data_IF_360443966065
#
_entry.id   IF_360443966065
#
_cell.length_a   1.000
_cell.length_b   1.000
_cell.length_c   1.000
_cell.angle_alpha   90.00
_cell.angle_beta   90.00
_cell.angle_gamma   90.00
#
_symmetry.space_group_name_H-M   'P 1'
#
loop_
_entity.id
_entity.type
_entity.pdbx_description
1 polymer ?
#
# COMPACT_ATOMS: atom_id res chain seq x y z
N UNK A 1 -11.10 30.25 -10.56
CA UNK A 1 -10.98 28.88 -10.65
C UNK A 1 -12.35 28.38 -9.42
N UNK A 2 -12.72 27.70 -10.12
CA UNK A 2 -13.55 26.68 -9.19
C UNK A 2 -12.95 25.79 -8.64
N UNK A 3 -13.29 25.38 -6.95
CA UNK A 3 -12.69 24.33 -6.51
C UNK A 3 -13.97 23.63 -6.19
N UNK A 4 -13.73 22.15 -6.92
CA UNK A 4 -15.12 20.91 -6.41
C UNK A 4 -13.90 20.21 -5.82
N UNK A 5 -15.07 19.12 -5.16
CA UNK A 5 -14.91 18.21 -4.12
C UNK A 5 -15.79 17.01 -4.93
N UNK A 6 -15.23 16.04 -5.09
CA UNK A 6 -15.27 14.46 -5.60
C UNK A 6 -14.60 13.45 -4.89
N UNK A 7 -15.65 12.49 -4.67
CA UNK A 7 -15.38 11.56 -4.05
C UNK A 7 -14.70 10.28 -4.90
N UNK A 8 -13.56 10.03 -4.80
CA UNK A 8 -12.74 8.95 -5.76
C UNK A 8 -12.32 7.97 -5.07
N UNK A 9 -12.78 6.50 -6.07
CA UNK A 9 -11.80 5.39 -5.49
C UNK A 9 -10.82 5.22 -4.76
N UNK A 10 -9.95 4.80 -3.83
CA UNK A 10 -8.57 4.83 -3.66
C UNK A 10 -8.00 3.79 -5.19
N UNK A 11 -8.61 3.54 -5.80
CA UNK A 11 -7.99 2.28 -6.81
C UNK A 11 -7.67 3.05 -8.02
N UNK A 12 -9.26 4.14 -8.67
CA UNK A 12 -8.62 4.68 -9.79
C UNK A 12 -8.07 5.57 -9.55
N UNK A 13 -7.49 6.23 -8.11
CA UNK A 13 -6.40 7.39 -7.97
C UNK A 13 -5.17 6.65 -7.82
N UNK A 14 -4.78 5.41 -7.53
CA UNK A 14 -3.86 4.50 -7.83
C UNK A 14 -3.54 4.10 -9.26
N UNK A 15 -4.60 4.10 -10.21
CA UNK A 15 -4.81 3.62 -11.33
C UNK A 15 -3.75 5.04 -12.28
N UNK A 16 -4.45 6.09 -11.92
CA UNK A 16 -4.19 7.38 -12.68
C UNK A 16 -2.27 7.91 -12.34
N UNK A 17 -2.27 7.76 -10.90
CA UNK A 17 -0.63 7.38 -10.63
C UNK A 17 0.14 6.68 -11.63
N UNK A 18 -0.37 5.19 -11.65
CA UNK A 18 0.57 4.20 -12.16
C UNK A 18 0.72 4.66 -13.93
N UNK A 19 -0.60 4.67 -14.38
CA UNK A 19 -0.41 5.23 -15.66
C UNK A 19 -0.04 6.47 -15.87
N UNK A 20 0.72 7.49 -15.30
CA UNK A 20 0.76 8.75 -15.19
C UNK A 20 0.40 10.09 -15.69
N UNK A 21 -1.17 9.41 -15.42
CA UNK A 21 -2.42 10.43 -15.92
C UNK A 21 -2.44 11.71 -14.84
N UNK A 22 -2.30 11.24 -13.31
CA UNK A 22 -1.65 12.13 -12.02
C UNK A 22 -0.11 12.01 -11.74
N UNK A 23 0.25 13.16 -11.94
CA UNK A 23 1.73 13.46 -11.33
C UNK A 23 2.06 14.29 -10.58
N UNK A 24 3.43 14.87 -10.57
CA UNK A 24 3.46 15.55 -8.84
C UNK A 24 4.65 17.03 -9.78
N UNK A 25 4.15 18.33 -9.28
CA UNK A 25 5.02 19.17 -9.74
C UNK A 25 6.22 19.33 -9.36
N UNK A 26 6.97 18.99 -10.02
CA UNK A 26 8.80 19.18 -9.82
C UNK A 26 9.03 20.40 -8.85
N UNK A 27 8.43 21.15 -7.85
CA UNK A 27 8.85 21.50 -6.60
C UNK A 27 8.73 21.02 -5.69
N UNK A 28 7.37 20.20 -5.78
CA UNK A 28 7.25 19.47 -3.88
C UNK A 28 8.47 18.41 -3.54
N UNK A 29 8.56 18.72 -2.53
CA UNK A 29 9.70 17.49 -1.57
C UNK A 29 9.66 16.04 -2.17
N UNK A 30 10.71 15.53 -2.26
CA UNK A 30 10.00 14.18 -2.03
C UNK A 30 9.68 13.15 -0.82
N UNK A 31 9.21 12.27 -1.63
CA UNK A 31 8.77 10.96 -0.38
C UNK A 31 9.72 11.09 0.55
N UNK A 32 9.27 11.33 2.04
CA UNK A 32 10.25 10.65 3.00
C UNK A 32 9.58 10.27 4.32
N UNK A 33 8.41 9.53 4.31
CA UNK A 33 8.39 8.70 5.32
C UNK A 33 8.91 7.65 5.96
N UNK A 34 8.36 7.56 6.92
CA UNK A 34 9.58 6.10 7.65
C UNK A 34 8.44 5.21 8.09
N UNK A 35 8.92 3.98 8.53
CA UNK A 35 8.26 3.11 8.50
C UNK A 35 6.77 3.10 9.40
N UNK A 36 6.97 3.48 10.39
CA UNK A 36 5.88 3.77 11.00
C UNK A 36 4.74 5.06 10.76
N UNK A 37 5.01 5.74 10.16
CA UNK A 37 4.01 6.48 9.21
C UNK A 37 2.98 5.50 8.47
N UNK A 38 3.54 4.81 7.55
CA UNK A 38 3.46 4.41 6.86
C UNK A 38 2.32 3.00 7.04
N UNK A 39 2.52 2.82 8.62
CA UNK A 39 1.97 1.39 9.52
C UNK A 39 0.86 2.33 9.76
N UNK A 40 0.71 3.38 10.14
CA UNK A 40 -0.13 4.02 11.00
C UNK A 40 -1.32 4.54 9.67
N UNK A 41 -0.79 4.58 8.60
CA UNK A 41 -1.96 4.76 7.30
C UNK A 41 -2.16 4.07 7.19
N UNK A 42 -1.64 2.51 7.04
CA UNK A 42 -2.19 1.69 6.85
C UNK A 42 -3.34 0.82 7.65
N UNK A 43 -3.14 1.17 9.33
CA UNK A 43 -4.10 1.12 10.30
C UNK A 43 -5.36 1.83 9.68
N UNK A 44 -5.27 3.39 9.47
CA UNK A 44 -6.42 3.75 9.05
C UNK A 44 -7.52 3.33 7.94
N UNK A 45 -6.63 3.25 7.02
CA UNK A 45 -7.42 2.84 5.87
C UNK A 45 -8.09 0.98 6.28
N UNK A 46 -7.10 0.72 6.63
CA UNK A 46 -7.75 -1.07 7.24
C UNK A 46 -8.91 -0.95 8.20
N UNK A 47 -8.78 0.03 9.08
CA UNK A 47 -9.83 0.31 9.60
C UNK A 47 -11.61 1.24 9.54
N UNK A 48 -10.94 1.71 8.33
CA UNK A 48 -12.30 2.30 7.68
C UNK A 48 -11.80 3.83 7.93
N UNK A 49 -10.97 4.69 8.85
CA UNK A 49 -10.78 6.02 9.02
C UNK A 49 -10.68 6.68 7.64
N UNK A 50 -11.02 8.03 7.44
CA UNK A 50 -10.65 9.06 6.75
C UNK A 50 -9.61 9.52 7.04
N UNK A 51 -8.78 9.43 5.86
CA UNK A 51 -7.17 9.61 5.60
C UNK A 51 -6.90 10.82 5.02
N UNK A 52 -7.83 11.48 4.97
CA UNK A 52 -8.02 13.39 4.59
C UNK A 52 -8.02 13.64 3.27
N UNK A 53 -8.25 14.77 2.36
CA UNK A 53 -8.49 14.51 1.34
C UNK A 53 -7.30 15.16 0.23
N UNK A 54 -7.30 14.78 -0.65
CA UNK A 54 -6.25 15.30 -1.82
C UNK A 54 -6.45 16.04 -2.97
N UNK A 55 -5.35 17.11 -2.76
CA UNK A 55 -5.47 18.36 -3.87
C UNK A 55 -5.36 17.95 -5.03
N UNK A 56 -5.84 18.24 -6.28
CA UNK A 56 -5.80 18.02 -7.55
C UNK A 56 -5.84 19.08 -8.50
N UNK A 57 -4.77 19.49 -9.10
CA UNK A 57 -4.93 20.52 -10.23
C UNK A 57 -4.84 20.12 -11.74
N UNK A 58 -5.65 20.28 -12.34
CA UNK A 58 -6.06 20.32 -13.80
C UNK A 58 -4.94 20.75 -14.37
N UNK A 59 -4.21 20.35 -15.30
CA UNK A 59 -2.77 20.45 -16.18
C UNK A 59 -3.25 20.77 -17.46
N UNK A 60 -2.92 21.67 -18.24
CA UNK A 60 -3.11 22.05 -19.63
C UNK A 60 -3.50 23.54 -19.67
N UNK A 61 -3.99 24.70 -18.90
CA UNK A 61 -4.23 25.31 -18.67
C UNK A 61 -3.38 26.63 -19.32
N UNK A 62 -4.02 27.50 -20.30
CA UNK A 62 -3.42 28.44 -21.11
C UNK A 62 -2.10 29.45 -20.19
N UNK A 63 -2.52 29.34 -18.95
CA UNK A 63 -1.30 30.65 -18.44
C UNK A 63 -0.68 29.66 -17.51
N UNK A 64 -0.67 28.47 -16.81
CA UNK A 64 0.12 27.87 -15.83
C UNK A 64 0.64 26.49 -16.27
N UNK A 65 2.17 26.90 -16.53
CA UNK A 65 2.56 25.51 -16.68
C UNK A 65 3.70 25.05 -16.10
N UNK A 66 3.56 23.97 -15.12
CA UNK A 66 4.62 23.20 -13.96
C UNK A 66 5.46 22.18 -14.77
N UNK A 67 6.59 22.12 -14.35
CA UNK A 67 7.26 21.23 -14.51
C UNK A 67 6.88 20.10 -13.66
N UNK A 68 6.63 18.67 -14.22
CA UNK A 68 6.13 17.37 -13.79
C UNK A 68 7.44 16.48 -13.68
N UNK A 69 6.88 15.04 -12.43
CA UNK A 69 7.33 14.29 -12.53
C UNK A 69 6.49 13.31 -11.85
N UNK A 70 7.16 12.19 -11.96
CA UNK A 70 6.30 10.74 -11.61
C UNK A 70 6.53 10.69 -10.30
N UNK A 71 5.48 9.92 -9.58
CA UNK A 71 5.27 9.39 -7.85
C UNK A 71 7.07 8.09 -7.96
N UNK A 72 7.40 8.52 -6.86
CA UNK A 72 8.35 7.56 -6.28
C UNK A 72 7.58 6.27 -6.68
N UNK A 73 8.38 5.07 -6.71
CA UNK A 73 8.14 3.57 -7.19
C UNK A 73 7.44 3.65 -8.12
N UNK A 74 6.67 4.33 -8.83
CA UNK A 74 6.60 4.15 -10.40
C UNK A 74 7.49 3.80 -11.51
N UNK A 75 7.25 3.16 -12.37
CA UNK A 75 7.94 2.73 -12.95
C UNK A 75 8.59 4.00 -14.24
N UNK A 76 9.29 4.51 -14.85
CA UNK A 76 9.64 5.23 -15.63
C UNK A 76 8.41 5.42 -16.91
N UNK A 77 7.55 6.10 -16.55
CA UNK A 77 6.56 6.47 -18.14
C UNK A 77 7.05 7.49 -18.64
N UNK A 78 7.97 7.00 -20.23
CA UNK A 78 7.85 7.59 -20.84
C UNK A 78 7.07 8.58 -21.76
N UNK A 79 6.93 9.70 -21.62
CA UNK A 79 6.71 10.84 -22.40
C UNK A 79 4.79 11.02 -21.71
N UNK A 80 4.51 10.76 -21.05
CA UNK A 80 3.09 11.18 -20.46
C UNK A 80 2.90 12.00 -20.11
N UNK A 81 2.34 12.90 -20.53
CA UNK A 81 1.61 14.33 -20.19
C UNK A 81 0.52 13.93 -19.37
N UNK A 82 0.64 14.37 -17.69
CA UNK A 82 -0.46 14.30 -16.92
C UNK A 82 -1.89 14.94 -17.23
N UNK A 83 -2.69 14.41 -16.82
CA UNK A 83 -3.95 15.43 -17.10
C UNK A 83 -4.04 16.09 -15.37
N UNK A 84 -3.64 15.55 -14.26
CA UNK A 84 -3.53 16.32 -13.44
C UNK A 84 -2.24 15.77 -12.58
N UNK A 85 -2.19 17.33 -11.45
CA UNK A 85 -1.05 17.76 -10.70
C UNK A 85 -1.52 17.45 -9.10
N UNK A 86 -0.95 16.56 -8.26
CA UNK A 86 -1.01 16.38 -7.00
C UNK A 86 -0.56 17.85 -6.50
N UNK A 87 -1.23 18.54 -5.50
CA UNK A 87 -0.96 19.59 -5.10
C UNK A 87 -1.27 19.31 -3.57
N UNK A 88 -1.99 18.41 -2.53
CA UNK A 88 -1.63 17.74 -1.33
C UNK A 88 -2.23 16.27 -1.39
N UNK A 89 -1.63 15.71 -0.74
CA UNK A 89 -1.49 14.30 -0.19
C UNK A 89 -0.46 13.51 -1.32
N UNK A 90 0.46 13.91 -1.84
CA UNK A 90 1.48 13.35 -1.79
C UNK A 90 2.01 12.43 -1.55
N UNK A 91 2.49 12.53 0.14
CA UNK A 91 3.04 11.70 0.55
C UNK A 91 2.14 10.68 0.92
N UNK A 92 0.74 9.95 1.39
CA UNK A 92 -0.26 9.41 1.13
C UNK A 92 -0.28 8.73 0.28
N UNK A 93 -0.83 9.13 -0.72
CA UNK A 93 -0.64 8.51 -2.40
C UNK A 93 0.56 7.70 -2.80
N UNK A 94 1.76 8.10 -2.50
CA UNK A 94 3.05 7.74 -2.81
C UNK A 94 2.95 6.35 -2.07
N UNK A 95 2.56 6.03 -0.54
CA UNK A 95 2.93 5.39 0.45
C UNK A 95 1.62 3.93 -0.20
N UNK A 96 0.47 4.55 -0.53
CA UNK A 96 -0.69 4.14 -0.85
C UNK A 96 0.07 3.09 -2.27
N UNK A 97 0.22 3.62 -3.17
CA UNK A 97 0.64 3.09 -4.19
C UNK A 97 1.59 1.97 -4.54
N UNK A 98 3.10 2.08 -3.47
CA UNK A 98 4.36 1.24 -3.60
C UNK A 98 3.78 0.46 -2.04
N UNK A 99 2.90 0.58 -1.39
CA UNK A 99 2.34 -0.63 -0.32
C UNK A 99 0.99 -1.53 -1.03
N UNK A 100 0.46 -0.93 -1.94
CA UNK A 100 -0.68 -1.30 -2.01
C UNK A 100 -0.85 -1.96 -3.59
N UNK A 101 -0.01 -1.60 -4.44
CA UNK A 101 -0.03 -2.08 -5.97
C UNK A 101 1.30 -2.62 -6.26
N UNK A 102 2.48 -1.73 -5.73
CA UNK A 102 3.74 -1.90 -6.25
C UNK A 102 4.06 -3.22 -6.02
N UNK A 103 4.44 -3.83 -7.15
CA UNK A 103 5.38 -5.14 -6.69
C UNK A 103 6.92 -5.45 -6.06
N UNK A 104 7.01 -4.24 -6.19
CA UNK A 104 8.39 -3.25 -5.75
C UNK A 104 8.42 -3.66 -4.14
N UNK A 105 9.67 -3.61 -3.25
CA UNK A 105 9.84 -3.21 -2.21
C UNK A 105 9.46 -1.96 -1.69
N UNK A 106 8.84 -1.51 -0.75
CA UNK A 106 8.62 0.19 -0.60
C UNK A 106 9.62 0.37 -0.07
N UNK A 107 10.51 1.75 -0.27
CA UNK A 107 11.66 2.55 0.13
C UNK A 107 11.18 3.32 1.20
N UNK A 108 11.52 2.98 2.26
CA UNK A 108 11.39 4.10 3.36
C UNK A 108 12.44 4.37 4.48
N UNK A 109 12.23 4.96 5.54
CA UNK A 109 13.54 5.44 6.62
C UNK A 109 13.41 5.20 7.61
N UNK A 110 14.75 4.99 8.11
CA UNK A 110 14.77 4.26 9.18
C UNK A 110 14.43 5.19 10.32
N UNK A 111 13.94 5.14 11.21
CA UNK A 111 13.01 6.01 12.43
C UNK A 111 14.34 6.59 13.22
N UNK A 112 15.24 5.44 13.37
CA UNK A 112 16.72 6.16 14.14
C UNK A 112 17.17 7.19 13.72
N UNK A 113 17.50 7.01 12.19
CA UNK A 113 18.27 7.35 11.18
C UNK A 113 17.80 8.27 9.92
N UNK A 114 16.68 8.84 9.59
CA UNK A 114 15.97 9.27 8.55
C UNK A 114 17.04 9.55 7.15
N UNK A 115 17.95 9.66 7.57
CA UNK A 115 18.82 9.69 5.98
C UNK A 115 19.36 8.28 5.54
N UNK A 116 18.69 6.91 6.70
CA UNK A 116 18.94 5.80 6.05
C UNK A 116 17.57 5.53 5.29
N UNK A 117 18.06 5.19 4.12
CA UNK A 117 16.84 4.44 3.20
C UNK A 117 17.05 2.69 3.54
N UNK A 118 15.28 2.12 3.51
CA UNK A 118 15.60 1.02 3.74
C UNK A 118 14.49 0.23 2.93
N UNK A 119 14.29 -1.32 2.37
CA UNK A 119 13.06 -1.34 2.17
C UNK A 119 12.49 -2.43 2.65
N UNK A 120 11.25 -2.36 2.32
CA UNK A 120 10.30 -3.01 3.12
C UNK A 120 9.43 -3.67 2.56
N UNK A 121 8.35 -4.81 2.89
CA UNK A 121 7.26 -5.12 2.25
C UNK A 121 6.20 -5.28 3.72
N UNK A 122 5.11 -5.08 3.27
CA UNK A 122 4.28 -4.98 4.28
C UNK A 122 2.61 -6.20 4.11
N UNK A 123 2.48 -6.73 5.33
CA UNK A 123 1.77 -7.82 5.29
C UNK A 123 0.42 -7.34 6.19
N UNK A 124 -0.55 -8.20 6.36
CA UNK A 124 -1.60 -8.35 7.33
C UNK A 124 -1.76 -9.63 8.12
N UNK A 125 -1.35 -9.71 9.23
CA UNK A 125 -2.03 -10.52 9.77
C UNK A 125 -3.20 -11.31 10.10
N UNK A 126 -3.43 -11.86 9.27
CA UNK A 126 -5.04 -12.27 9.07
C UNK A 126 -5.89 -12.41 10.35
N UNK A 127 -5.35 -13.43 11.63
CA UNK A 127 -6.28 -13.81 12.74
C UNK A 127 -5.82 -13.00 13.57
N UNK A 128 -5.26 -11.50 13.61
CA UNK A 128 -5.12 -10.46 14.26
C UNK A 128 -6.15 -8.89 13.86
N UNK A 129 -6.07 -9.33 12.22
CA UNK A 129 -7.21 -8.40 11.34
C UNK A 129 -8.37 -9.13 12.12
N UNK A 130 -8.62 -10.11 12.45
CA UNK A 130 -10.89 -10.38 12.69
C UNK A 130 -10.23 -10.51 14.09
N UNK A 131 -9.71 -10.32 15.02
CA UNK A 131 -9.69 -10.29 16.36
C UNK A 131 -9.87 -8.95 16.91
N UNK A 132 -10.97 -8.63 17.55
CA UNK A 132 -11.76 -7.58 17.88
C UNK A 132 -11.04 -6.77 18.91
N UNK A 133 -10.15 -7.66 20.20
CA UNK A 133 -9.81 -6.95 20.63
C UNK A 133 -8.25 -6.88 20.42
N UNK A 134 -7.78 -7.39 19.43
CA UNK A 134 -6.29 -7.23 18.92
C UNK A 134 -6.39 -5.34 18.31
N UNK A 135 -5.32 -4.82 18.80
CA UNK A 135 -4.90 -3.23 18.07
C UNK A 135 -4.00 -3.35 16.61
N UNK A 136 -5.21 -2.72 16.01
CA UNK A 136 -5.29 -3.06 14.52
C UNK A 136 -3.48 -2.68 13.77
N UNK A 137 -2.80 -1.95 14.96
CA UNK A 137 -1.33 -1.33 14.51
C UNK A 137 -0.61 -2.79 14.68
N UNK A 138 -0.69 -4.03 15.51
CA UNK A 138 -0.13 -4.71 15.65
C UNK A 138 -0.48 -5.97 14.86
N UNK A 139 -1.32 -5.67 13.78
CA UNK A 139 -1.69 -7.09 12.61
C UNK A 139 -0.76 -6.30 11.57
N UNK A 140 -0.55 -5.12 11.44
CA UNK A 140 0.35 -4.71 10.22
C UNK A 140 1.86 -4.95 10.62
N UNK A 141 2.03 -6.00 10.14
CA UNK A 141 3.99 -6.57 10.01
C UNK A 141 4.28 -5.78 8.59
N UNK A 142 5.61 -5.26 8.90
CA UNK A 142 6.33 -4.79 8.05
C UNK A 142 8.04 -5.32 8.43
N UNK A 143 7.97 -6.13 7.07
CA UNK A 143 9.49 -6.91 6.74
C UNK A 143 10.90 -6.54 5.98
N UNK A 144 11.53 -7.18 6.31
CA UNK A 144 12.74 -6.31 4.95
C UNK A 144 12.23 -6.56 3.84
N UNK A 145 13.34 -6.48 2.85
CA UNK A 145 13.07 -6.57 1.24
C UNK A 145 13.92 -8.13 0.91
N UNK A 146 13.82 -9.21 2.46
CA UNK A 146 14.28 -10.37 2.19
C UNK A 146 12.92 -11.25 2.73
N UNK A 147 11.98 -10.42 3.08
CA UNK A 147 10.30 -10.41 3.45
C UNK A 147 10.80 -11.70 5.03
N UNK A 148 11.75 -11.16 6.02
CA UNK A 148 12.21 -11.80 7.19
C UNK A 148 11.83 -10.64 8.34
N UNK A 149 11.53 -11.08 9.19
CA UNK A 149 11.90 -10.09 10.49
C UNK A 149 12.96 -10.99 10.98
N UNK A 150 14.09 -10.14 12.02
CA UNK A 150 14.80 -10.32 12.30
C UNK A 150 15.26 -9.45 13.84
N UNK A 151 15.97 -10.72 14.96
CA UNK A 151 16.20 -9.45 16.09
C UNK A 151 17.83 -9.99 16.05
N UNK A 152 18.62 -9.84 17.23
CA UNK A 152 19.71 -9.65 17.60
C UNK A 152 20.79 -8.78 16.08
N UNK A 153 20.51 -7.55 15.41
CA UNK A 153 21.20 -7.11 14.55
C UNK A 153 21.08 -8.02 13.43
N UNK A 154 19.95 -9.36 13.24
CA UNK A 154 19.92 -10.27 11.85
C UNK A 154 20.42 -10.96 11.75
N UNK A 155 20.62 -11.68 13.24
CA UNK A 155 21.11 -12.87 12.99
C UNK A 155 20.11 -13.73 13.28
N UNK A 156 19.17 -13.61 14.26
CA UNK A 156 18.09 -14.51 14.17
C UNK A 156 16.84 -13.84 13.63
N UNK A 157 16.21 -15.23 12.84
CA UNK A 157 14.55 -14.58 12.11
C UNK A 157 13.61 -15.47 12.86
N UNK A 158 13.25 -14.44 13.29
CA UNK A 158 11.67 -14.40 13.78
C UNK A 158 10.42 -15.00 12.94
N UNK A 159 10.38 -14.39 11.90
CA UNK A 159 9.24 -14.72 11.04
C UNK A 159 10.05 -14.60 9.63
N UNK A 160 9.95 -15.64 8.50
CA UNK A 160 10.28 -15.18 7.09
C UNK A 160 9.10 -16.14 6.80
N UNK A 161 8.54 -14.59 5.75
CA UNK A 161 7.84 -14.56 4.80
C UNK A 161 8.14 -14.74 2.74
N UNK A 162 9.14 -15.16 3.34
CA UNK A 162 9.90 -15.20 1.74
C UNK A 162 9.21 -16.56 0.69
N UNK A 163 8.22 -17.57 1.01
CA UNK A 163 7.61 -18.23 0.40
C UNK A 163 6.46 -17.73 0.88
N UNK A 164 5.94 -18.39 -0.53
CA UNK A 164 3.79 -18.37 -0.50
C UNK A 164 3.36 -19.20 0.70
N UNK A 165 4.19 -20.59 0.90
CA UNK A 165 4.04 -21.32 1.71
C UNK A 165 3.90 -20.90 3.01
N UNK A 166 5.09 -19.99 3.40
CA UNK A 166 5.44 -19.56 4.22
C UNK A 166 4.53 -18.03 4.87
N UNK A 167 3.99 -17.33 4.15
CA UNK A 167 2.91 -16.53 3.96
C UNK A 167 1.68 -17.41 5.09
N UNK A 168 1.20 -18.33 4.20
CA UNK A 168 0.03 -19.64 4.36
C UNK A 168 0.08 -20.14 6.05
N UNK A 169 1.80 -20.37 5.91
CA UNK A 169 2.27 -20.97 7.59
C UNK A 169 1.36 -19.90 8.84
N UNK A 170 1.89 -18.67 8.60
CA UNK A 170 1.59 -17.91 9.60
C UNK A 170 0.27 -16.76 9.68
N UNK A 171 -0.48 -17.25 7.88
CA UNK A 171 -1.85 -16.50 7.98
C UNK A 171 -1.74 -15.39 7.47
N UNK A 172 -0.24 -14.79 6.65
CA UNK A 172 0.18 -13.47 6.60
C UNK A 172 0.12 -12.74 5.46
N UNK A 173 -1.18 -11.97 4.85
CA UNK A 173 -1.76 -11.47 3.57
C UNK A 173 -0.78 -10.72 2.76
N UNK A 174 -0.08 -10.51 1.79
CA UNK A 174 0.80 -9.85 1.19
C UNK A 174 0.15 -8.50 0.84
N UNK A 175 0.25 -7.18 1.20
CA UNK A 175 -0.35 -5.79 0.62
C UNK A 175 -0.14 -5.27 -0.74
N UNK A 176 1.08 -5.56 -0.72
CA UNK A 176 0.89 -5.37 -2.46
C UNK A 176 0.82 -5.92 -3.74
N UNK A 177 -0.20 -7.06 -3.51
CA UNK A 177 -1.23 -7.43 -4.01
C UNK A 177 -2.50 -7.42 -4.24
N UNK A 178 -3.17 -5.95 -3.15
CA UNK A 178 -4.45 -5.67 -2.57
C UNK A 178 -5.45 -5.35 -4.07
N UNK A 179 -4.41 -4.51 -4.96
CA UNK A 179 -5.30 -3.89 -6.42
C UNK A 179 -4.64 -5.06 -7.27
N UNK A 180 -4.50 -5.67 -7.20
CA UNK A 180 -4.05 -6.27 -8.09
C UNK A 180 -5.20 -7.91 -8.11
N UNK A 181 -6.49 -8.14 -8.71
CA UNK A 181 -7.39 -9.32 -8.39
C UNK A 181 -7.27 -10.21 -8.78
N UNK A 182 -6.29 -10.42 -10.05
CA UNK A 182 -5.62 -12.18 -10.56
C UNK A 182 -4.57 -12.36 -9.50
N UNK A 183 -3.77 -11.50 -8.99
CA UNK A 183 -2.73 -11.90 -8.04
C UNK A 183 -3.20 -11.96 -6.48
N UNK A 184 -4.34 -11.19 -5.99
CA UNK A 184 -5.13 -12.02 -4.86
C UNK A 184 -5.74 -13.34 -5.03
N UNK A 185 -6.76 -13.53 -5.99
CA UNK A 185 -7.11 -15.05 -6.68
C UNK A 185 -6.65 -15.92 -6.68
N UNK A 186 -5.13 -15.79 -7.49
CA UNK A 186 -3.88 -16.64 -7.09
C UNK A 186 -3.34 -17.13 -6.15
N UNK A 187 -3.68 -15.57 -5.08
CA UNK A 187 -3.13 -16.12 -3.70
C UNK A 187 -4.04 -16.86 -3.10
N UNK A 188 -5.40 -16.62 -2.73
CA UNK A 188 -6.64 -16.99 -2.06
C UNK A 188 -6.46 -18.69 -3.06
N UNK A 189 -6.27 -19.14 -4.39
CA UNK A 189 -6.51 -20.72 -4.74
C UNK A 189 -5.45 -21.26 -4.01
N UNK A 190 -3.84 -20.86 -4.22
CA UNK A 190 -3.12 -21.35 -3.60
C UNK A 190 -2.81 -21.62 -2.34
N UNK A 191 -3.86 -21.10 -1.31
CA UNK A 191 -3.61 -20.89 0.12
C UNK A 191 -4.95 -21.99 0.33
N UNK A 192 -5.63 -22.08 -0.33
CA UNK A 192 -7.10 -22.97 -0.56
C UNK A 192 -6.56 -24.60 -0.78
N UNK A 193 -5.60 -24.87 -1.63
CA UNK A 193 -4.87 -26.05 -1.92
C UNK A 193 -4.11 -26.23 -1.28
N UNK A 194 -3.15 -25.00 -0.54
CA UNK A 194 -1.79 -25.82 0.41
C UNK A 194 -2.44 -26.22 1.61
N UNK A 195 -4.12 -25.57 2.32
CA UNK A 195 -4.60 -26.48 3.58
C UNK A 195 -5.79 -27.27 3.29
N UNK A 196 -5.88 -27.57 1.98
CA UNK A 196 -6.30 -29.03 1.48
C UNK A 196 -7.86 -28.48 0.99
N UNK A 197 -8.02 -27.52 0.90
CA UNK A 197 -10.15 -27.14 1.05
C UNK A 197 -10.60 -27.08 2.47
N UNK A 198 -9.46 -27.38 3.44
CA UNK A 198 -9.89 -27.27 4.87
C UNK A 198 -11.23 -25.67 4.84
N UNK A 199 -12.14 -26.32 5.83
CA UNK A 199 -13.32 -25.41 5.93
C UNK A 199 -12.66 -24.38 6.77
N UNK A 200 -12.04 -24.33 7.71
CA UNK A 200 -11.69 -23.56 8.98
C UNK A 200 -11.11 -22.45 7.85
N UNK A 201 -10.26 -22.47 7.09
CA UNK A 201 -9.12 -22.17 6.49
C UNK A 201 -9.96 -20.90 5.46
N UNK A 202 -10.81 -21.62 4.76
CA UNK A 202 -11.60 -21.10 4.52
C UNK A 202 -12.28 -19.83 4.53
N UNK A 203 -13.23 -20.56 5.38
CA UNK A 203 -14.37 -19.19 6.33
C UNK A 203 -13.20 -18.09 6.70
N UNK A 204 -12.13 -18.41 7.15
CA UNK A 204 -11.36 -17.27 8.05
C UNK A 204 -10.73 -16.47 6.68
N UNK A 205 -10.73 -16.88 5.29
CA UNK A 205 -10.16 -16.09 4.55
C UNK A 205 -11.33 -15.33 4.12
N UNK A 206 -12.50 -15.87 3.74
CA UNK A 206 -13.65 -14.93 3.70
C UNK A 206 -14.25 -14.42 4.17
N UNK A 207 -13.99 -13.98 5.73
CA UNK A 207 -14.28 -13.09 6.74
C UNK A 207 -13.14 -12.45 6.36
N UNK A 208 -12.20 -12.66 6.93
CA UNK A 208 -10.52 -11.18 5.92
C UNK A 208 -11.33 -10.60 5.01
N UNK A 209 -11.33 -11.30 3.68
CA UNK A 209 -11.70 -10.92 2.63
C UNK A 209 -12.69 -9.38 2.57
N UNK A 210 -14.16 -9.99 3.53
CA UNK A 210 -15.47 -9.51 3.87
C UNK A 210 -15.34 -7.81 4.56
N UNK A 211 -14.30 -8.30 5.36
CA UNK A 211 -14.19 -7.58 6.94
C UNK A 211 -13.18 -6.44 6.50
N UNK A 212 -11.99 -6.72 5.66
CA UNK A 212 -10.56 -6.04 5.66
C UNK A 212 -10.54 -5.33 4.18
N UNK A 213 -10.34 -6.73 3.55
CA UNK A 213 -10.02 -6.34 1.58
C UNK A 213 -11.06 -5.48 1.03
N UNK A 214 -12.54 -5.88 1.43
CA UNK A 214 -12.92 -5.52 0.55
C UNK A 214 -13.81 -3.73 0.96
N UNK A 215 -13.51 -3.46 2.10
CA UNK A 215 -13.60 -1.84 2.57
C UNK A 215 -12.00 -1.35 2.34
N UNK A 216 -11.27 -1.78 2.02
CA UNK A 216 -10.00 -1.23 1.27
C UNK A 216 -10.10 -1.15 -0.35
N UNK A 217 -10.58 -1.89 -1.06
CA UNK A 217 -10.96 -2.02 -2.75
C UNK A 217 -12.34 -0.82 -2.87
N UNK A 218 -13.10 -0.61 -1.62
CA UNK A 218 -14.15 -0.02 -1.96
C UNK A 218 -13.76 1.63 -1.61
N UNK A 219 -12.48 1.71 -0.35
CA UNK A 219 -11.88 3.22 -0.13
C UNK A 219 -12.50 4.04 -0.80
N UNK A 220 -13.00 5.46 -0.52
CA UNK A 220 -13.04 7.08 -1.20
C UNK A 220 -12.06 7.88 -0.13
N UNK A 221 -12.01 8.79 -1.24
CA UNK A 221 -10.69 9.71 -0.92
C UNK A 221 -11.89 11.21 -1.43
#
# INVERSE_FOLDING_TARGET
MAVESHDKKLDDLLKMVEEGKAQLPDFQRSWVWDDTKICKLIESITSGFPMGAAMFLANGGEHIRFKYRTFEGVDSISEVTPEWLVLDGQQRLTTLYQVLKSKKATNTRLETNRDTIIKRYYYLDIRKCLDSTADRLEAIISVSEKKQLTTNIGRDVTLDLSTREKEFENLMFPLNITFSHNDTEDWHYDMEDYYKGDRVYRNLFRDFSQQILRPILEYNI
#
